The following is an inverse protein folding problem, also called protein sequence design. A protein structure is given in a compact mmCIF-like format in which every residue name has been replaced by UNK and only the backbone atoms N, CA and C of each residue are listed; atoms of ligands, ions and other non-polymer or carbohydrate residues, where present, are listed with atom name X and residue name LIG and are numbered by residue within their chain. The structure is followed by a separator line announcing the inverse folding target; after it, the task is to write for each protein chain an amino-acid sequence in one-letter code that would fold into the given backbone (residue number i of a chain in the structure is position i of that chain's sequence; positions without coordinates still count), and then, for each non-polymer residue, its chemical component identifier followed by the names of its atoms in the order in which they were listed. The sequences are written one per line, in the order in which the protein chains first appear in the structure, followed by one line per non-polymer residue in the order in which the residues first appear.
data_IF_673572373477
#
_entry.id   IF_673572373477
#
_cell.length_a   1.000
_cell.length_b   1.000
_cell.length_c   1.000
_cell.angle_alpha   90.00
_cell.angle_beta   90.00
_cell.angle_gamma   90.00
#
_symmetry.space_group_name_H-M   'P 1'
#
loop_
_entity.id
_entity.type
_entity.pdbx_description
1 polymer ?
#
# COMPACT_ATOMS: atom_id res chain seq x y z
N UNK A 1 -47.38 -41.55 -42.91
CA UNK A 1 -46.62 -41.66 -41.58
C UNK A 1 -46.58 -40.62 -40.87
N UNK A 2 -46.74 -39.86 -39.89
CA UNK A 2 -46.37 -38.95 -38.81
C UNK A 2 -47.03 -38.71 -38.15
N UNK A 3 -47.47 -39.41 -36.33
CA UNK A 3 -48.38 -38.42 -35.35
C UNK A 3 -47.43 -38.02 -34.48
N UNK A 4 -48.24 -36.68 -34.12
CA UNK A 4 -48.28 -36.02 -32.99
C UNK A 4 -46.91 -36.43 -32.05
N UNK A 5 -46.68 -35.58 -31.46
CA UNK A 5 -45.63 -35.86 -30.39
C UNK A 5 -45.86 -34.17 -29.79
N UNK A 6 -46.99 -34.33 -28.73
CA UNK A 6 -47.07 -33.26 -28.06
C UNK A 6 -47.06 -33.71 -26.34
N UNK A 7 -46.40 -33.43 -25.65
CA UNK A 7 -46.48 -33.01 -24.13
C UNK A 7 -45.04 -33.44 -23.65
N UNK A 8 -44.11 -32.72 -23.12
CA UNK A 8 -43.41 -32.30 -22.25
C UNK A 8 -42.88 -30.71 -22.38
N UNK A 9 -43.58 -29.90 -21.54
CA UNK A 9 -43.12 -28.59 -21.85
C UNK A 9 -43.64 -27.44 -20.73
N UNK A 10 -44.31 -27.68 -19.97
CA UNK A 10 -45.34 -26.62 -19.73
C UNK A 10 -45.24 -26.25 -18.26
N UNK A 11 -44.43 -26.51 -17.46
CA UNK A 11 -44.26 -26.10 -15.80
C UNK A 11 -42.79 -25.79 -15.08
N UNK A 12 -42.73 -24.64 -15.97
CA UNK A 12 -41.64 -23.62 -15.65
C UNK A 12 -41.60 -22.07 -15.81
N UNK A 13 -42.46 -21.48 -15.96
CA UNK A 13 -42.96 -19.94 -16.36
C UNK A 13 -43.80 -19.61 -15.12
N UNK A 14 -43.54 -19.58 -14.05
CA UNK A 14 -44.23 -19.09 -12.81
C UNK A 14 -43.35 -18.31 -11.66
N UNK A 15 -42.87 -17.59 -11.73
CA UNK A 15 -41.97 -16.24 -11.15
C UNK A 15 -41.56 -15.02 -12.03
N UNK A 16 -42.22 -14.88 -13.17
CA UNK A 16 -42.20 -13.81 -13.86
C UNK A 16 -42.95 -12.78 -14.30
N UNK A 17 -43.86 -12.78 -14.02
CA UNK A 17 -45.10 -11.91 -14.72
C UNK A 17 -46.13 -10.72 -14.01
N UNK A 18 -45.83 -10.44 -12.82
CA UNK A 18 -46.65 -9.50 -11.97
C UNK A 18 -45.77 -7.80 -12.45
N UNK A 19 -44.66 -7.80 -13.17
CA UNK A 19 -44.68 -6.24 -13.21
C UNK A 19 -44.89 -5.53 -14.86
N UNK A 20 -45.64 -6.16 -15.50
CA UNK A 20 -46.17 -5.59 -16.83
C UNK A 20 -47.51 -5.08 -17.29
N UNK A 21 -48.09 -4.53 -15.92
CA UNK A 21 -48.96 -3.50 -16.57
C UNK A 21 -49.57 -2.51 -15.20
N UNK A 22 -48.52 -1.20 -15.47
CA UNK A 22 -48.47 -0.27 -15.15
C UNK A 22 -47.74 0.93 -15.71
N UNK A 23 -48.68 1.36 -16.91
CA UNK A 23 -47.87 3.04 -17.37
C UNK A 23 -46.88 3.32 -18.18
N UNK A 24 -47.34 3.45 -19.54
CA UNK A 24 -46.51 3.86 -20.28
C UNK A 24 -46.13 5.31 -20.60
N UNK A 25 -45.34 5.84 -19.52
CA UNK A 25 -45.17 7.16 -19.70
C UNK A 25 -43.13 7.05 -19.16
N UNK A 26 -42.56 5.91 -19.15
CA UNK A 26 -40.79 5.93 -19.43
C UNK A 26 -39.91 5.64 -20.43
N UNK A 27 -40.37 6.41 -21.28
CA UNK A 27 -40.28 5.29 -22.60
C UNK A 27 -38.52 6.22 -22.73
N UNK A 28 -37.44 6.24 -21.66
CA UNK A 28 -35.94 6.31 -21.68
C UNK A 28 -35.28 5.40 -20.55
N UNK A 29 -36.14 5.56 -19.68
CA UNK A 29 -35.21 4.91 -18.67
C UNK A 29 -35.25 3.18 -17.63
N UNK A 30 -34.94 2.44 -18.04
CA UNK A 30 -34.40 1.03 -17.73
C UNK A 30 -33.79 0.01 -18.84
N UNK A 31 -32.97 0.74 -19.42
CA UNK A 31 -31.65 -0.38 -19.63
C UNK A 31 -30.70 -0.18 -18.68
N UNK A 32 -31.02 -0.31 -17.26
CA UNK A 32 -29.36 -0.62 -16.82
C UNK A 32 -29.09 -1.88 -17.17
N UNK A 33 -27.30 -1.48 -17.73
CA UNK A 33 -27.09 -2.84 -18.33
C UNK A 33 -27.02 -4.42 -16.99
N UNK A 34 -28.23 -4.88 -17.83
CA UNK A 34 -28.19 -6.34 -17.00
C UNK A 34 -26.84 -6.86 -16.55
N UNK A 35 -25.91 -6.87 -17.33
CA UNK A 35 -24.71 -7.01 -17.40
C UNK A 35 -23.74 -6.63 -16.75
N UNK A 36 -23.97 -5.50 -16.26
CA UNK A 36 -22.88 -4.78 -15.15
C UNK A 36 -23.76 -5.18 -13.97
N UNK A 37 -24.81 -5.32 -14.11
CA UNK A 37 -25.47 -5.58 -12.35
C UNK A 37 -25.06 -6.92 -12.33
N UNK A 38 -24.96 -8.46 -13.30
CA UNK A 38 -24.54 -9.50 -13.31
C UNK A 38 -23.20 -9.79 -12.91
N UNK A 39 -21.86 -8.64 -13.59
CA UNK A 39 -20.87 -8.22 -13.19
C UNK A 39 -20.64 -8.33 -11.91
N UNK A 40 -21.25 -7.19 -11.48
CA UNK A 40 -21.33 -6.54 -9.94
C UNK A 40 -21.50 -7.73 -8.63
N UNK A 41 -22.95 -8.36 -9.30
CA UNK A 41 -23.09 -9.23 -8.48
C UNK A 41 -22.36 -10.99 -7.73
N UNK A 42 -21.63 -11.01 -9.65
CA UNK A 42 -20.30 -12.13 -9.59
C UNK A 42 -18.92 -11.88 -8.58
N UNK A 43 -18.63 -10.23 -8.75
CA UNK A 43 -17.69 -9.39 -7.59
C UNK A 43 -17.60 -9.55 -6.51
N UNK A 44 -18.75 -9.33 -5.99
CA UNK A 44 -19.40 -9.47 -4.64
C UNK A 44 -19.56 -10.85 -3.99
N UNK A 45 -19.93 -11.55 -4.87
CA UNK A 45 -20.13 -13.03 -4.53
C UNK A 45 -18.48 -13.73 -4.19
N UNK A 46 -17.76 -12.95 -4.74
CA UNK A 46 -15.75 -13.31 -4.77
C UNK A 46 -15.73 -12.70 -3.26
N UNK A 47 -15.53 -11.53 -2.52
CA UNK A 47 -15.92 -10.78 -1.73
C UNK A 47 -16.28 -11.40 -0.62
N UNK A 48 -17.66 -12.03 -0.97
CA UNK A 48 -18.59 -12.88 0.42
C UNK A 48 -17.25 -13.96 0.79
N UNK A 49 -16.63 -14.63 -0.25
CA UNK A 49 -15.70 -16.28 -0.69
C UNK A 49 -14.77 -15.70 0.43
N UNK A 50 -14.31 -14.49 0.47
CA UNK A 50 -12.73 -14.38 1.04
C UNK A 50 -12.60 -13.46 2.20
N UNK A 51 -14.16 -12.84 2.58
CA UNK A 51 -13.70 -12.17 4.29
C UNK A 51 -14.93 -12.56 4.72
N UNK A 52 -15.29 -14.32 4.72
CA UNK A 52 -15.27 -15.32 5.48
C UNK A 52 -17.15 -15.17 6.21
N UNK A 53 -17.64 -14.31 5.39
CA UNK A 53 -19.26 -14.82 5.05
C UNK A 53 -20.52 -14.40 6.03
N UNK A 54 -20.45 -13.60 6.51
CA UNK A 54 -21.37 -12.93 7.78
C UNK A 54 -22.35 -11.92 6.80
N UNK A 55 -22.84 -12.67 6.65
CA UNK A 55 -24.58 -12.00 6.10
C UNK A 55 -24.92 -10.18 6.39
N UNK A 56 -25.09 -9.96 7.33
CA UNK A 56 -25.53 -8.65 7.86
C UNK A 56 -24.12 -7.84 7.03
N UNK A 57 -22.82 -8.39 7.46
CA UNK A 57 -21.94 -7.29 6.99
C UNK A 57 -21.48 -7.45 5.34
N UNK A 58 -22.01 -8.59 4.94
CA UNK A 58 -22.01 -8.49 3.28
C UNK A 58 -23.09 -7.43 2.89
N UNK A 59 -23.80 -7.00 3.56
CA UNK A 59 -25.02 -6.15 2.90
C UNK A 59 -24.39 -4.74 3.00
N UNK A 60 -23.40 -4.49 4.51
CA UNK A 60 -22.68 -3.46 4.24
C UNK A 60 -21.30 -2.95 2.99
N UNK A 61 -20.48 -4.39 2.92
CA UNK A 61 -19.95 -4.33 1.63
C UNK A 61 -20.52 -3.90 0.27
N UNK A 62 -21.94 -4.59 0.11
CA UNK A 62 -22.41 -3.99 -1.37
C UNK A 62 -23.10 -2.66 -1.27
N UNK A 63 -23.41 -2.05 -0.16
CA UNK A 63 -23.64 -0.89 0.03
C UNK A 63 -22.42 0.38 -0.61
N UNK A 64 -21.45 -0.25 0.32
CA UNK A 64 -20.16 0.48 0.35
C UNK A 64 -19.61 0.36 -0.78
N UNK A 65 -19.86 -0.58 -1.61
CA UNK A 65 -19.05 -1.06 -2.95
C UNK A 65 -20.07 0.38 -4.39
N UNK A 66 -21.01 -0.08 -3.95
CA UNK A 66 -22.04 1.18 -4.75
C UNK A 66 -21.97 2.46 -4.47
N UNK A 67 -21.65 2.99 -3.20
CA UNK A 67 -21.63 4.22 -2.95
C UNK A 67 -19.88 4.80 -3.41
N UNK A 68 -19.03 4.17 -2.95
CA UNK A 68 -18.14 3.81 -3.44
C UNK A 68 -17.82 4.31 -5.05
N UNK A 69 -18.33 3.38 -5.74
CA UNK A 69 -18.85 3.22 -7.16
C UNK A 69 -19.51 4.87 -7.97
N UNK A 70 -20.24 5.14 -7.02
CA UNK A 70 -21.08 6.90 -7.38
C UNK A 70 -20.52 8.25 -6.94
N UNK A 71 -19.46 7.58 -5.72
CA UNK A 71 -18.66 9.09 -4.97
C UNK A 71 -17.06 9.24 -5.45
N UNK A 72 -16.44 8.11 -5.95
CA UNK A 72 -15.60 8.11 -6.24
C UNK A 72 -15.03 7.90 -7.92
N UNK A 73 -13.79 8.27 -8.75
CA UNK A 73 -13.98 7.72 -9.98
C UNK A 73 -13.76 6.52 -10.21
N UNK A 74 -13.76 5.53 -9.21
CA UNK A 74 -13.79 3.83 -9.80
C UNK A 74 -15.31 3.08 -9.97
N UNK A 75 -15.43 2.35 -10.14
CA UNK A 75 -16.78 1.58 -10.76
C UNK A 75 -17.07 0.96 -9.29
N UNK A 76 -18.20 0.68 -9.01
CA UNK A 76 -18.39 -0.32 -7.59
C UNK A 76 -18.28 -1.86 -8.35
N UNK A 77 -18.02 -2.23 -9.38
CA UNK A 77 -17.41 -3.51 -9.66
C UNK A 77 -15.68 -3.38 -9.32
N UNK A 78 -15.19 -1.99 -9.36
CA UNK A 78 -13.92 -1.35 -9.57
C UNK A 78 -13.37 -1.62 -7.99
N UNK A 79 -14.50 -1.37 -7.13
CA UNK A 79 -14.54 -0.96 -5.74
C UNK A 79 -13.98 -2.72 -4.97
N UNK A 80 -15.54 -3.34 -5.38
CA UNK A 80 -15.62 -4.95 -5.15
C UNK A 80 -14.27 -5.25 -5.51
N UNK A 81 -13.49 -4.99 -6.47
CA UNK A 81 -12.33 -5.87 -6.96
C UNK A 81 -11.32 -5.29 -5.40
N UNK A 82 -11.46 -4.51 -5.19
CA UNK A 82 -10.34 -4.09 -4.24
C UNK A 82 -10.85 -4.46 -3.08
N UNK A 83 -12.00 -4.90 -2.83
CA UNK A 83 -12.20 -5.12 -1.55
C UNK A 83 -12.11 -7.22 -1.43
N UNK A 84 -11.74 -7.31 -2.14
CA UNK A 84 -11.37 -8.90 -2.85
C UNK A 84 -10.30 -9.06 -2.18
N UNK A 85 -9.34 -8.28 -2.62
CA UNK A 85 -7.74 -8.23 -2.22
C UNK A 85 -7.39 -8.01 -0.88
N UNK A 86 -8.51 -7.00 -0.74
CA UNK A 86 -8.64 -6.82 1.09
C UNK A 86 -8.66 -8.28 2.16
N UNK A 87 -9.68 -8.58 1.44
CA UNK A 87 -10.14 -9.59 1.85
C UNK A 87 -9.27 -10.96 1.97
N UNK A 88 -8.20 -11.41 0.60
CA UNK A 88 -7.71 -12.45 0.19
C UNK A 88 -6.26 -11.85 1.10
N UNK A 89 -6.08 -10.79 1.63
CA UNK A 89 -4.89 -10.41 2.65
C UNK A 89 -5.50 -10.39 4.00
N UNK A 90 -6.42 -11.19 4.35
CA UNK A 90 -7.02 -12.03 5.62
C UNK A 90 -8.23 -10.54 5.90
N UNK A 91 -7.89 -9.58 5.87
CA UNK A 91 -9.41 -8.97 6.31
C UNK A 91 -10.51 -9.31 6.10
N UNK A 92 -11.20 -9.45 7.29
CA UNK A 92 -12.32 -9.68 7.72
C UNK A 92 -13.58 -8.16 7.48
N UNK A 93 -15.02 -8.85 6.67
CA UNK A 93 -15.51 -7.40 6.27
C UNK A 93 -15.85 -6.40 6.79
N UNK A 94 -15.51 -6.04 8.08
CA UNK A 94 -15.39 -4.73 8.98
C UNK A 94 -13.69 -4.03 8.79
N UNK A 95 -12.86 -4.69 8.94
CA UNK A 95 -11.11 -3.92 8.03
C UNK A 95 -11.73 -3.86 6.76
N UNK A 96 -12.40 -4.54 6.13
CA UNK A 96 -12.56 -4.39 4.37
C UNK A 96 -13.33 -2.68 4.54
N UNK A 97 -14.17 -2.64 5.06
CA UNK A 97 -14.99 -1.39 4.65
C UNK A 97 -14.12 -0.71 5.04
N UNK A 98 -13.12 -0.29 6.62
CA UNK A 98 -12.68 0.71 6.39
C UNK A 98 -11.74 1.14 5.87
N UNK A 99 -10.90 0.12 5.19
CA UNK A 99 -10.01 0.11 4.33
C UNK A 99 -9.82 0.21 2.88
N UNK A 100 -11.11 -0.03 2.32
CA UNK A 100 -11.47 -0.01 1.06
C UNK A 100 -11.54 1.67 0.19
N UNK A 101 -12.15 2.73 1.04
CA UNK A 101 -11.85 4.17 0.80
C UNK A 101 -10.58 4.04 0.68
N UNK A 102 -9.75 4.25 1.63
CA UNK A 102 -8.08 4.62 1.13
C UNK A 102 -7.69 4.19 0.59
N UNK A 103 -7.97 2.46 0.16
CA UNK A 103 -7.26 1.83 -1.07
C UNK A 103 -7.73 2.69 -2.06
N UNK A 104 -8.69 3.36 -2.15
CA UNK A 104 -9.40 3.54 -3.50
C UNK A 104 -8.75 5.44 -3.93
N UNK A 105 -8.74 5.60 -2.43
CA UNK A 105 -7.55 7.04 -2.33
C UNK A 105 -6.09 6.80 -3.37
N UNK A 106 -5.33 5.63 -2.61
CA UNK A 106 -4.23 5.39 -2.92
C UNK A 106 -3.83 5.14 -4.59
N UNK A 107 -5.09 4.52 -5.25
CA UNK A 107 -5.05 4.14 -6.09
C UNK A 107 -5.44 5.14 -6.90
N UNK A 108 -6.19 5.96 -6.96
CA UNK A 108 -6.32 7.47 -7.23
C UNK A 108 -4.94 8.43 -7.48
N UNK A 109 -4.21 8.35 -6.47
CA UNK A 109 -3.10 9.17 -6.07
C UNK A 109 -2.42 8.59 -7.24
N UNK A 110 -2.27 7.41 -7.06
CA UNK A 110 -1.14 6.53 -7.55
C UNK A 110 -0.82 5.88 -8.89
N UNK A 111 -2.01 6.69 -9.49
CA UNK A 111 -3.14 6.18 -10.89
C UNK A 111 -2.55 4.52 -11.20
N UNK A 112 -2.84 3.69 -9.97
CA UNK A 112 -3.75 2.23 -10.11
C UNK A 112 -4.37 1.54 -10.14
N UNK A 113 -4.90 0.17 -10.16
CA UNK A 113 -5.80 -0.11 -9.84
C UNK A 113 -5.92 -0.64 -8.62
N UNK A 114 -7.29 -0.42 -8.55
CA UNK A 114 -7.72 -0.80 -6.68
C UNK A 114 -7.03 -1.98 -5.78
N UNK A 115 -7.14 -2.66 -7.20
CA UNK A 115 -6.62 -4.54 -6.46
C UNK A 115 -4.79 -3.99 -6.26
N UNK A 116 -4.25 -3.60 -6.90
CA UNK A 116 -2.54 -3.19 -6.74
C UNK A 116 -2.53 -2.54 -5.45
N UNK A 117 -3.56 -1.19 -5.14
CA UNK A 117 -3.38 -0.33 -3.85
C UNK A 117 -3.24 -1.22 -2.95
N UNK A 118 -4.72 -2.07 -3.06
CA UNK A 118 -5.06 -2.71 -1.61
C UNK A 118 -3.82 -4.06 -1.39
N UNK A 119 -2.96 -4.46 -2.51
CA UNK A 119 -2.44 -5.46 -2.68
C UNK A 119 -0.78 -5.07 -1.82
N UNK A 120 0.04 -3.95 -2.39
CA UNK A 120 0.79 -3.08 -1.88
C UNK A 120 0.53 -2.99 -0.07
N UNK A 121 -0.72 -2.09 0.20
CA UNK A 121 -0.96 -1.75 1.50
C UNK A 121 -0.92 -2.75 2.36
N UNK A 122 -1.49 -3.56 2.03
CA UNK A 122 -1.57 -5.40 3.17
C UNK A 122 0.00 -6.08 2.93
N UNK A 123 0.93 -6.04 1.98
CA UNK A 123 1.81 -6.48 1.85
C UNK A 123 2.57 -5.63 3.03
N UNK A 124 3.05 -4.29 2.20
CA UNK A 124 3.82 -3.73 3.71
C UNK A 124 3.28 -4.00 5.24
N UNK A 125 1.99 -3.85 5.37
CA UNK A 125 1.26 -4.37 6.73
C UNK A 125 1.63 -5.01 7.24
N UNK A 126 1.62 -6.43 6.69
CA UNK A 126 2.13 -7.58 7.10
C UNK A 126 3.46 -7.68 7.68
N UNK A 127 4.28 -7.30 6.14
CA UNK A 127 5.83 -7.17 6.43
C UNK A 127 6.48 -6.54 7.42
N UNK A 128 5.86 -5.40 7.67
CA UNK A 128 6.12 -4.36 9.06
C UNK A 128 5.70 -4.89 10.36
N UNK A 129 5.09 -5.53 10.26
CA UNK A 129 4.00 -5.71 11.31
C UNK A 129 2.87 -5.24 12.30
N UNK A 130 2.40 -3.80 11.07
CA UNK A 130 1.44 -3.12 11.23
C UNK A 130 0.46 -3.87 11.50
N UNK A 131 -0.88 -3.23 12.35
CA UNK A 131 -1.96 -3.39 12.12
C UNK A 131 -3.35 -3.20 11.28
N UNK A 132 -4.04 -3.72 10.87
CA UNK A 132 -5.51 -3.57 9.95
C UNK A 132 -5.27 -1.79 10.12
N UNK A 133 -5.79 -1.55 11.66
CA UNK A 133 -6.29 -0.24 11.94
C UNK A 133 -4.55 0.89 11.10
N UNK A 134 -4.09 0.50 11.07
CA UNK A 134 -2.85 0.77 10.47
C UNK A 134 -2.80 1.21 8.68
N UNK A 135 -3.61 0.55 8.13
CA UNK A 135 -3.57 0.78 6.81
C UNK A 135 -4.12 1.98 6.16
N UNK A 136 -4.92 2.66 6.82
CA UNK A 136 -5.04 4.14 6.19
C UNK A 136 -3.74 5.03 6.39
N UNK A 137 -3.04 5.48 7.56
CA UNK A 137 -1.39 5.55 7.75
C UNK A 137 -0.96 5.02 6.69
N UNK A 138 -0.51 4.00 6.69
CA UNK A 138 0.02 3.25 5.48
C UNK A 138 -0.07 3.41 4.18
N UNK A 139 -1.17 4.33 3.42
CA UNK A 139 -1.70 4.65 2.33
C UNK A 139 -0.97 6.37 2.32
N UNK A 140 -1.62 6.78 3.30
CA UNK A 140 -1.55 8.74 3.53
C UNK A 140 0.36 8.38 3.52
N UNK A 141 1.33 7.66 3.83
CA UNK A 141 2.28 7.94 4.41
C UNK A 141 3.02 7.50 2.48
N UNK A 142 2.09 6.56 1.76
CA UNK A 142 2.89 5.81 0.90
C UNK A 142 2.52 7.10 -0.37
N UNK A 143 1.30 7.68 -0.54
CA UNK A 143 0.64 8.41 -1.09
C UNK A 143 1.72 10.25 -1.18
N UNK A 144 2.22 10.75 -0.04
CA UNK A 144 2.33 11.79 0.22
C UNK A 144 3.79 11.65 -0.33
N UNK A 145 4.21 10.31 0.17
CA UNK A 145 6.25 10.08 0.03
C UNK A 145 6.13 10.48 -2.09
N UNK A 146 4.87 9.60 -2.59
CA UNK A 146 4.71 9.76 -4.22
C UNK A 146 4.52 11.41 -4.47
N UNK A 147 4.19 11.80 -3.48
CA UNK A 147 3.56 13.41 -3.72
C UNK A 147 4.75 14.50 -4.20
N UNK A 148 5.49 13.76 -3.21
CA UNK A 148 6.32 15.12 -2.31
C UNK A 148 7.66 14.57 -2.98
N UNK A 149 8.27 13.60 -3.31
CA UNK A 149 9.08 13.02 -4.11
C UNK A 149 9.45 12.64 -5.83
N UNK A 150 10.67 12.15 -6.03
CA UNK A 150 10.95 12.02 -7.59
C UNK A 150 10.08 10.34 -7.61
N UNK A 151 9.45 10.02 -7.29
CA UNK A 151 8.99 8.81 -7.61
C UNK A 151 7.55 8.21 -7.31
N UNK A 152 7.03 7.00 -7.93
CA UNK A 152 5.26 6.60 -7.54
C UNK A 152 5.20 5.31 -6.59
N UNK A 153 3.79 5.60 -6.21
CA UNK A 153 3.49 4.51 -5.66
C UNK A 153 3.96 3.11 -5.61
N UNK A 154 4.05 2.67 -7.04
CA UNK A 154 4.24 1.34 -7.42
C UNK A 154 5.79 1.25 -7.22
N UNK A 155 6.72 2.03 -7.75
CA UNK A 155 8.36 1.93 -7.04
C UNK A 155 8.72 1.94 -5.25
N UNK A 156 7.76 3.03 -5.44
CA UNK A 156 7.89 2.90 -3.29
C UNK A 156 7.16 1.56 -3.11
N UNK A 157 6.53 0.90 -3.44
CA UNK A 157 5.84 -0.49 -2.76
C UNK A 157 7.05 -1.71 -3.34
N UNK A 158 7.30 -1.60 -4.43
CA UNK A 158 8.36 -2.49 -4.98
C UNK A 158 9.90 -2.21 -3.99
N UNK A 159 10.60 -1.31 -3.43
CA UNK A 159 11.09 -0.84 -2.78
C UNK A 159 10.92 -1.43 -1.31
N UNK A 160 9.82 -1.16 -0.61
CA UNK A 160 9.40 -1.76 0.39
C UNK A 160 9.78 -3.21 0.52
N UNK A 161 9.44 -3.99 -0.55
CA UNK A 161 9.81 -5.33 -0.84
C UNK A 161 10.67 -5.40 -0.20
N UNK A 162 11.96 -4.86 -0.41
CA UNK A 162 13.47 -4.84 -0.05
C UNK A 162 13.74 -5.00 1.13
N UNK A 163 13.35 -3.95 1.80
CA UNK A 163 13.99 -3.10 3.01
C UNK A 163 12.63 -3.43 3.97
N UNK A 164 11.65 -3.37 4.32
CA UNK A 164 10.63 -3.33 5.23
C UNK A 164 10.76 -4.45 6.09
N UNK A 165 11.18 -5.87 5.82
CA UNK A 165 11.64 -6.85 6.94
C UNK A 165 13.09 -6.41 7.85
N UNK A 166 13.59 -5.84 7.26
CA UNK A 166 15.02 -5.41 7.65
C UNK A 166 14.50 -4.39 8.32
N UNK A 167 14.22 -2.84 8.15
CA UNK A 167 13.59 -1.89 8.71
C UNK A 167 13.17 -2.62 10.17
N UNK A 168 11.92 -3.22 9.79
CA UNK A 168 11.16 -3.45 11.06
C UNK A 168 12.08 -4.44 12.11
N UNK A 169 12.74 -5.10 11.91
CA UNK A 169 13.57 -5.96 12.62
C UNK A 169 15.09 -4.82 13.29
N UNK A 170 14.69 -3.64 12.36
CA UNK A 170 15.97 -2.43 12.96
C UNK A 170 14.79 -1.76 14.05
N UNK A 171 13.80 -1.78 13.90
CA UNK A 171 12.40 -0.97 14.92
C UNK A 171 12.46 0.04 14.06
N UNK A 172 12.66 0.56 12.85
CA UNK A 172 12.67 1.62 12.32
C UNK A 172 11.18 1.87 11.55
N UNK A 173 10.16 2.59 12.28
CA UNK A 173 9.17 3.13 11.33
C UNK A 173 8.90 3.41 10.23
N UNK A 174 7.80 2.90 9.46
CA UNK A 174 7.70 3.05 7.96
C UNK A 174 7.29 4.50 7.94
N UNK A 175 7.64 5.56 8.49
CA UNK A 175 7.78 7.06 8.16
C UNK A 175 9.10 7.30 7.42
N UNK A 176 9.96 7.16 8.43
CA UNK A 176 11.71 7.02 8.17
C UNK A 176 11.64 6.37 7.45
N UNK A 177 11.50 5.23 6.98
CA UNK A 177 11.56 4.52 5.78
C UNK A 177 11.18 5.47 4.80
N UNK A 178 10.13 5.34 3.93
CA UNK A 178 9.55 6.16 3.67
C UNK A 178 10.25 7.94 3.60
N UNK A 179 10.43 8.23 4.05
CA UNK A 179 11.80 9.56 4.43
C UNK A 179 12.96 9.24 3.27
N UNK A 180 13.62 7.74 3.87
CA UNK A 180 14.71 7.54 3.42
C UNK A 180 14.40 7.13 1.92
N UNK A 181 13.24 6.27 1.52
CA UNK A 181 13.32 6.31 -0.24
C UNK A 181 12.75 7.74 -1.04
N UNK A 182 11.87 8.58 -0.20
CA UNK A 182 11.60 9.48 -0.46
C UNK A 182 12.82 10.36 -0.97
N UNK A 183 13.77 11.06 -0.34
CA UNK A 183 14.74 11.82 -0.21
C UNK A 183 16.07 11.01 -1.57
N UNK A 184 15.99 9.52 -1.18
CA UNK A 184 17.13 8.91 -2.17
C UNK A 184 16.19 8.70 -3.93
N UNK A 185 15.02 8.77 -3.88
CA UNK A 185 13.83 9.34 -5.14
C UNK A 185 14.43 10.31 -5.80
N UNK A 186 14.32 11.34 -4.87
CA UNK A 186 14.77 12.90 -5.61
C UNK A 186 16.24 12.77 -5.97
N UNK A 187 17.36 11.90 -5.28
CA UNK A 187 18.48 12.22 -5.93
C UNK A 187 18.73 10.97 -7.38
N UNK A 188 17.37 10.50 -7.79
CA UNK A 188 17.91 9.46 -8.94
C UNK A 188 17.91 8.04 -8.44
N UNK A 189 17.41 7.66 -7.20
CA UNK A 189 17.49 6.76 -6.62
C UNK A 189 16.42 5.78 -6.66
N UNK A 190 15.50 5.12 -6.81
CA UNK A 190 14.36 4.84 -7.08
C UNK A 190 13.91 3.10 -6.92
N UNK A 191 12.90 2.88 -6.88
CA UNK A 191 12.11 1.31 -6.95
C UNK A 191 12.92 0.28 -6.52
N UNK A 192 13.78 -0.97 -6.69
CA UNK A 192 14.19 -1.96 -6.25
C UNK A 192 15.76 -1.56 -5.82
N UNK A 193 16.31 -0.78 -6.62
CA UNK A 193 17.53 0.03 -6.33
C UNK A 193 17.57 0.81 -5.00
N UNK A 194 16.43 1.38 -4.48
CA UNK A 194 16.29 2.64 -3.41
C UNK A 194 16.25 1.21 -2.05
N UNK A 195 15.16 0.89 -2.44
CA UNK A 195 14.90 -0.80 -1.31
C UNK A 195 15.86 -1.41 -1.03
N UNK A 196 17.09 -1.88 -2.21
CA UNK A 196 18.14 -2.71 -1.96
C UNK A 196 19.13 -1.86 -1.11
N UNK A 197 19.40 -0.61 -1.56
CA UNK A 197 20.34 0.16 -0.90
C UNK A 197 20.38 0.06 0.59
N UNK A 198 19.11 0.62 0.82
CA UNK A 198 18.31 1.14 1.97
C UNK A 198 19.18 -0.18 2.66
N UNK A 199 18.17 -1.52 2.41
CA UNK A 199 18.43 -2.58 3.43
C UNK A 199 20.01 -2.74 3.72
N UNK A 200 20.93 -2.14 2.40
CA UNK A 200 22.21 -2.88 2.65
C UNK A 200 23.09 -1.57 3.64
N UNK A 201 22.14 -0.66 3.83
CA UNK A 201 22.73 0.63 4.81
C UNK A 201 22.50 -0.21 6.03
N UNK A 202 20.98 -0.30 6.24
CA UNK A 202 20.46 -0.91 7.61
C UNK A 202 21.30 -2.40 8.16
N UNK A 203 21.61 -2.93 7.64
CA UNK A 203 21.96 -4.14 7.36
C UNK A 203 23.51 -3.85 8.30
N UNK A 204 24.35 -3.40 7.19
CA UNK A 204 25.50 -2.76 7.71
C UNK A 204 25.64 -2.20 9.14
N UNK A 205 24.94 -1.79 9.83
CA UNK A 205 24.83 -0.75 10.55
C UNK A 205 24.23 -2.09 12.13
N UNK A 206 23.18 -2.31 12.09
CA UNK A 206 22.80 -3.73 12.38
C UNK A 206 23.62 -4.69 12.99
N UNK A 207 24.11 -5.33 12.08
CA UNK A 207 25.69 -6.11 11.87
C UNK A 207 27.06 -5.60 11.08
N UNK A 208 27.96 -4.79 11.74
CA UNK A 208 28.65 -3.94 11.32
C UNK A 208 30.11 -5.13 10.96
N UNK A 209 30.80 -5.22 10.04
CA UNK A 209 31.71 -6.56 10.02
C UNK A 209 32.91 -5.87 10.76
N UNK A 210 33.79 -6.54 11.41
CA UNK A 210 35.10 -5.85 11.65
C UNK A 210 35.86 -4.93 11.07
N UNK A 211 36.22 -4.74 9.78
CA UNK A 211 35.90 -3.25 8.96
C UNK A 211 35.83 -2.24 8.89
N UNK A 212 34.53 -2.09 9.17
CA UNK A 212 33.32 -1.18 9.72
C UNK A 212 33.63 -0.52 10.94
N UNK A 213 33.73 -1.93 11.52
CA UNK A 213 33.41 -1.23 13.17
C UNK A 213 35.13 -0.39 13.06
N UNK A 214 36.28 -0.75 12.98
CA UNK A 214 37.04 -0.29 13.11
C UNK A 214 37.28 1.55 12.25
N UNK A 215 36.52 1.59 11.27
CA UNK A 215 36.39 2.09 10.40
C UNK A 215 35.30 3.79 11.13
N UNK A 216 34.47 3.35 11.91
CA UNK A 216 33.47 3.75 12.49
C UNK A 216 34.58 4.61 13.39
N UNK A 217 35.18 3.59 14.15
CA UNK A 217 35.93 3.97 15.38
C UNK A 217 37.19 5.08 15.23
N UNK A 218 37.41 5.08 14.41
CA UNK A 218 38.25 5.85 13.54
C UNK A 218 37.95 7.29 13.50
N UNK A 219 36.19 7.12 12.51
CA UNK A 219 35.69 8.48 12.60
C UNK A 219 35.00 9.00 14.45
N UNK A 220 35.23 8.43 15.35
CA UNK A 220 34.67 8.48 16.19
C UNK A 220 33.23 8.54 16.62
N UNK A 221 32.30 7.98 15.62
CA UNK A 221 31.01 7.44 15.61
C UNK A 221 30.64 6.24 16.15
N UNK A 222 29.58 6.29 16.92
CA UNK A 222 29.20 5.44 17.74
C UNK A 222 27.64 5.20 16.83
N UNK A 223 27.18 4.00 16.48
CA UNK A 223 26.31 3.29 15.96
C UNK A 223 24.95 3.68 17.36
N UNK A 224 24.15 4.45 16.71
CA UNK A 224 22.94 5.17 17.91
C UNK A 224 21.62 4.33 17.96
N UNK A 225 21.56 4.05 19.09
CA UNK A 225 20.08 3.34 19.65
C UNK A 225 18.80 4.21 19.52
N UNK A 226 17.25 3.77 19.68
CA UNK A 226 16.76 4.66 20.28
C UNK A 226 16.30 3.84 21.44
N UNK A 227 15.15 4.71 22.14
CA UNK A 227 15.09 4.16 23.97
C UNK A 227 14.69 3.00 23.92
N UNK A 228 13.72 2.29 22.50
CA UNK A 228 13.05 1.09 23.23
C UNK A 228 14.66 0.27 21.85
N UNK A 229 15.38 0.32 22.16
CA UNK A 229 16.79 -0.34 21.38
C UNK A 229 16.54 -0.90 19.81
N UNK A 230 16.17 -0.09 19.08
CA UNK A 230 15.82 -0.02 17.66
C UNK A 230 16.92 0.53 17.37
N UNK A 231 17.61 0.76 15.83
CA UNK A 231 18.73 1.21 15.50
C UNK A 231 18.50 2.89 15.09
N UNK A 232 18.87 3.75 15.62
CA UNK A 232 18.75 5.38 15.48
C UNK A 232 19.47 5.45 14.50
N UNK A 233 18.87 5.35 13.05
CA UNK A 233 19.49 5.53 11.90
C UNK A 233 20.06 7.02 11.49
N UNK A 234 19.13 7.98 11.87
CA UNK A 234 18.81 9.20 11.98
C UNK A 234 20.63 9.47 12.62
N UNK A 235 20.44 9.62 13.80
CA UNK A 235 21.25 10.23 14.07
C UNK A 235 22.82 9.17 13.98
N UNK A 236 22.58 8.47 13.67
CA UNK A 236 23.76 7.62 13.07
C UNK A 236 24.59 8.02 11.57
N UNK A 237 23.94 8.08 10.61
CA UNK A 237 24.14 8.96 9.66
C UNK A 237 24.15 10.33 9.76
N UNK A 238 23.92 11.17 10.65
CA UNK A 238 24.26 12.70 11.34
C UNK A 238 25.44 12.69 11.66
N UNK A 239 25.57 11.80 12.62
CA UNK A 239 27.51 11.64 13.27
C UNK A 239 28.28 11.31 12.09
N UNK A 240 28.36 10.33 11.30
CA UNK A 240 28.43 9.98 9.91
C UNK A 240 28.75 11.19 8.84
N UNK A 241 27.88 11.84 8.95
CA UNK A 241 27.97 13.20 8.08
C UNK A 241 28.87 14.12 8.45
N UNK A 242 28.65 14.60 9.89
CA UNK A 242 29.29 15.71 10.67
C UNK A 242 31.06 14.97 11.21
N UNK A 243 31.48 13.62 11.00
CA UNK A 243 32.60 13.66 10.83
C UNK A 243 33.20 13.46 9.66
N UNK A 244 32.47 13.93 8.45
CA UNK A 244 33.46 14.03 7.51
C UNK A 244 33.36 12.59 6.93
N UNK A 245 32.76 12.02 7.30
CA UNK A 245 32.27 10.53 6.42
C UNK A 245 32.97 10.56 5.01
N UNK A 246 34.45 10.17 4.14
CA UNK A 246 34.27 10.05 3.29
C UNK A 246 33.89 9.02 1.86
N UNK A 247 33.66 9.00 0.95
CA UNK A 247 33.21 7.83 -0.16
C UNK A 247 34.03 6.44 0.15
N UNK A 248 35.23 6.68 0.50
CA UNK A 248 35.86 5.04 0.57
C UNK A 248 35.29 4.59 1.59
N UNK A 249 35.36 5.67 2.49
CA UNK A 249 34.92 4.93 4.67
C UNK A 249 33.65 4.52 4.12
N UNK A 250 32.72 5.24 3.64
CA UNK A 250 31.37 4.99 3.33
C UNK A 250 30.95 3.48 2.58
N UNK A 251 32.23 3.09 1.22
CA UNK A 251 32.13 1.82 0.70
C UNK A 251 32.61 0.72 1.76
N UNK A 252 33.82 1.27 2.89
CA UNK A 252 33.74 0.26 3.70
C UNK A 252 32.77 -0.18 4.90
N UNK A 253 31.97 0.83 5.40
CA UNK A 253 30.88 0.65 6.12
C UNK A 253 29.87 0.06 5.40
N UNK A 254 29.20 0.70 4.79
CA UNK A 254 28.23 0.03 4.14
C UNK A 254 28.19 -0.85 2.77
N UNK A 255 29.74 -1.25 2.61
CA UNK A 255 30.00 -1.76 1.03
C UNK A 255 29.82 -1.70 0.08
N UNK A 256 29.97 -2.05 -1.07
CA UNK A 256 30.33 -1.62 -2.44
C UNK A 256 28.57 -1.23 -2.96
N UNK A 257 27.77 -1.69 -2.66
CA UNK A 257 26.24 -1.81 -3.26
C UNK A 257 25.46 -0.39 -2.61
N UNK A 258 25.83 -0.36 -1.22
CA UNK A 258 25.40 1.08 -0.42
C UNK A 258 26.28 2.59 -0.38
N UNK A 259 27.76 2.29 -0.52
CA UNK A 259 28.18 2.73 -0.22
C UNK A 259 28.63 4.49 -0.85
N UNK A 260 27.83 4.37 -1.87
CA UNK A 260 27.00 5.53 -2.76
C UNK A 260 26.01 6.50 -1.94
N UNK A 261 25.05 5.27 -1.97
CA UNK A 261 23.75 5.86 -1.22
C UNK A 261 24.43 6.11 0.49
N UNK A 262 25.33 5.54 1.02
CA UNK A 262 25.28 5.69 2.71
C UNK A 262 26.22 7.21 2.78
N UNK A 263 26.92 7.59 2.01
CA UNK A 263 27.15 8.67 1.32
C UNK A 263 26.19 10.20 1.37
N UNK A 264 25.29 9.61 0.40
CA UNK A 264 24.56 10.31 0.10
C UNK A 264 23.07 10.72 1.54
N UNK A 265 22.91 9.18 2.06
CA UNK A 265 22.03 9.65 2.79
C UNK A 265 22.52 10.43 4.24
N UNK A 266 23.85 10.10 4.24
CA UNK A 266 24.51 10.79 5.47
C UNK A 266 24.67 12.64 5.27
N UNK A 267 24.84 12.94 4.26
CA UNK A 267 24.57 14.60 3.50
C UNK A 267 23.21 14.64 3.62
N UNK A 268 22.63 14.01 3.51
CA UNK A 268 20.67 14.59 3.42
C UNK A 268 20.03 14.49 4.65
N UNK A 269 20.98 14.28 5.87
CA UNK A 269 19.91 13.85 6.77
C UNK A 269 18.87 14.53 7.30
N UNK A 270 18.85 16.53 7.31
CA UNK A 270 18.52 17.13 7.93
C UNK A 270 17.25 17.13 6.93
N UNK A 271 17.53 16.62 5.57
CA UNK A 271 16.12 16.92 4.27
C UNK A 271 15.13 15.42 4.80
N UNK A 272 15.77 14.37 5.20
CA UNK A 272 15.34 13.39 5.30
C UNK A 272 14.46 13.41 6.41
N UNK A 273 14.99 14.02 7.68
CA UNK A 273 14.32 14.77 9.20
C UNK A 273 12.86 15.34 8.34
N UNK A 274 13.31 16.50 7.77
CA UNK A 274 12.23 16.88 7.45
C UNK A 274 10.72 16.65 6.93
N UNK A 275 11.28 15.90 6.07
CA UNK A 275 10.79 14.45 5.38
C UNK A 275 9.73 13.40 6.20
N UNK A 276 10.38 13.32 7.25
CA UNK A 276 9.84 12.40 8.09
C UNK A 276 8.87 13.12 9.29
N UNK A 277 9.44 14.16 9.47
CA UNK A 277 8.47 15.04 10.32
C UNK A 277 6.82 15.08 9.99
N UNK A 278 7.25 15.57 8.49
CA UNK A 278 6.00 15.82 7.39
C UNK A 278 5.15 14.36 7.78
N UNK A 279 5.82 13.55 7.80
CA UNK A 279 5.05 11.93 7.22
C UNK A 279 4.68 11.93 8.66
N UNK A 280 5.17 12.15 9.87
CA UNK A 280 4.43 11.94 11.52
C UNK A 280 3.15 12.58 11.41
N UNK A 281 3.30 13.97 10.89
CA UNK A 281 2.12 15.18 10.93
C UNK A 281 1.16 15.24 10.56
N UNK A 282 0.36 15.82 10.88
CA UNK A 282 -1.58 15.77 10.25
C UNK A 282 -1.51 16.01 8.48
N UNK A 283 -0.32 16.45 8.42
CA UNK A 283 0.18 16.90 6.68
C UNK A 283 -0.27 15.88 5.59
N UNK A 284 0.07 14.40 6.62
CA UNK A 284 0.31 13.39 5.90
C UNK A 284 -1.12 12.90 5.73
N UNK A 285 -1.74 12.78 6.94
CA UNK A 285 -3.23 12.00 7.18
C UNK A 285 -4.68 13.02 6.22
N UNK A 286 -4.10 14.05 5.23
CA UNK A 286 -4.94 15.09 4.68
C UNK A 286 -4.36 14.90 3.60
N UNK A 287 -3.33 13.83 2.77
CA UNK A 287 -2.59 13.91 1.22
C UNK A 287 -3.50 13.29 0.28
N UNK A 288 -4.65 12.75 1.19
CA UNK A 288 -5.52 11.45 0.63
C UNK A 288 -6.72 12.01 0.25
N UNK A 289 -7.04 13.36 0.39
CA UNK A 289 -8.52 14.08 0.18
C UNK A 289 -8.63 15.00 -0.88
#
# INVERSE_FOLDING_TARGET
KMKSVSAAGDKMVGIGTKFAAAGAAMGAMAMFPVKEAASFERQMSRVLAVTGGAEESFVDLNESAKELGRTTQFSAVQAGEGMRFLGMAGLNAKEVLSAIQPALSLAAAGELEVGEAADYATNIMSTMGLQVEDLTHIMDVMAYTAANSNTDVRQLAEAMTYVALDARSAKIPLEQVSAYLGVMAKNGIQASRAGTSLRAVIASLIRPLPKAQKELEKLGVEISKTSDGGLDLAKTLDDLGKAGMTTSQSYTIFKRVAGGVGTALARSTKEIGAFSDALFGPEAQGAAL
#
